data_IF_983542511633
#
_entry.id   IF_983542511633
#
_cell.length_a   1.000
_cell.length_b   1.000
_cell.length_c   1.000
_cell.angle_alpha   90.00
_cell.angle_beta   90.00
_cell.angle_gamma   90.00
#
_symmetry.space_group_name_H-M   'P 1'
#
loop_
_entity.id
_entity.type
_entity.pdbx_description
1 polymer ?
#
# COMPACT_ATOMS: atom_id res chain seq x y z
N UNK A 1 -28.39 9.13 -4.92
CA UNK A 1 -27.20 9.40 -4.99
C UNK A 1 -26.58 10.57 -5.11
N UNK A 2 -25.65 11.19 -4.67
CA UNK A 2 -25.11 12.63 -5.61
C UNK A 2 -24.31 12.00 -6.85
N UNK A 3 -23.96 13.16 -7.40
CA UNK A 3 -23.35 12.60 -8.61
C UNK A 3 -21.76 12.91 -8.19
N UNK A 4 -20.41 12.12 -8.88
CA UNK A 4 -19.49 12.62 -8.58
C UNK A 4 -19.04 13.92 -8.76
N UNK A 5 -19.11 14.35 -9.65
CA UNK A 5 -18.87 15.83 -10.00
C UNK A 5 -19.70 16.94 -8.53
N UNK A 6 -20.69 16.97 -8.55
CA UNK A 6 -21.22 17.30 -7.15
C UNK A 6 -20.61 17.10 -5.85
N UNK A 7 -20.45 16.31 -5.73
CA UNK A 7 -19.40 15.77 -4.33
C UNK A 7 -17.78 16.22 -4.18
N UNK A 8 -17.22 16.14 -5.90
CA UNK A 8 -15.81 16.74 -6.29
C UNK A 8 -16.25 18.33 -5.65
N UNK A 9 -17.03 19.07 -6.49
CA UNK A 9 -17.21 20.26 -6.15
C UNK A 9 -17.02 20.55 -4.59
N UNK A 10 -18.35 20.38 -4.24
CA UNK A 10 -18.45 20.22 -2.65
C UNK A 10 -17.36 20.04 -1.70
N UNK A 11 -16.43 19.16 -1.75
CA UNK A 11 -15.05 18.63 -1.04
C UNK A 11 -14.10 19.57 -1.42
N UNK A 12 -13.88 20.12 -2.64
CA UNK A 12 -13.03 21.23 -3.11
C UNK A 12 -13.47 22.40 -2.53
N UNK A 13 -14.93 22.79 -2.07
CA UNK A 13 -15.58 23.64 -1.55
C UNK A 13 -14.74 24.13 0.08
N UNK A 14 -14.00 23.01 0.42
CA UNK A 14 -13.63 22.99 2.22
C UNK A 14 -12.31 23.79 2.38
N UNK A 15 -11.58 23.91 3.51
CA UNK A 15 -10.69 24.66 3.83
C UNK A 15 -9.74 23.32 3.50
N UNK A 16 -8.39 23.59 3.41
CA UNK A 16 -7.55 22.78 2.97
C UNK A 16 -7.54 21.15 4.14
N UNK A 17 -7.18 21.69 5.28
CA UNK A 17 -7.21 20.68 6.47
C UNK A 17 -8.55 19.91 6.52
N UNK A 18 -9.97 20.10 6.38
CA UNK A 18 -10.99 19.68 5.88
C UNK A 18 -11.08 18.77 4.39
N UNK A 19 -10.42 19.27 3.69
CA UNK A 19 -10.13 18.19 2.42
C UNK A 19 -9.07 16.97 3.10
N UNK A 20 -8.02 17.96 3.34
CA UNK A 20 -6.84 16.31 3.56
C UNK A 20 -7.68 15.20 4.86
N UNK A 21 -8.35 15.74 5.85
CA UNK A 21 -9.32 14.93 6.60
C UNK A 21 -10.01 13.28 5.72
N UNK A 22 -10.85 14.20 4.69
CA UNK A 22 -11.42 13.82 3.88
C UNK A 22 -10.92 12.83 2.88
N UNK A 23 -9.75 13.08 2.43
CA UNK A 23 -9.09 12.35 1.90
C UNK A 23 -8.50 10.97 2.22
N UNK A 24 -8.12 10.91 3.74
CA UNK A 24 -7.79 10.36 4.61
C UNK A 24 -8.84 9.46 4.44
N UNK A 25 -9.97 9.77 4.86
CA UNK A 25 -11.29 9.08 4.74
C UNK A 25 -11.66 8.30 3.83
N UNK A 26 -11.82 8.68 2.37
CA UNK A 26 -11.87 7.93 1.54
C UNK A 26 -10.77 7.11 1.41
N UNK A 27 -9.78 7.49 1.52
CA UNK A 27 -8.69 6.37 1.28
C UNK A 27 -8.87 5.40 2.15
N UNK A 28 -9.12 5.60 3.78
CA UNK A 28 -9.96 4.24 4.41
C UNK A 28 -10.57 3.45 4.23
N UNK A 29 -11.73 4.16 3.60
CA UNK A 29 -12.77 3.70 2.70
C UNK A 29 -12.66 2.57 1.71
N UNK A 30 -11.52 2.98 1.25
CA UNK A 30 -10.20 1.90 -0.03
C UNK A 30 -9.99 0.93 0.20
N UNK A 31 -9.67 0.99 1.87
CA UNK A 31 -9.45 -0.60 2.19
C UNK A 31 -10.39 -1.16 1.76
N UNK A 32 -10.19 -2.22 0.82
CA UNK A 32 -10.98 -3.30 0.17
C UNK A 32 -11.33 -3.93 1.46
N UNK A 33 -12.02 -5.08 1.46
CA UNK A 33 -11.99 -6.33 2.11
C UNK A 33 -10.81 -7.31 1.30
N UNK A 34 -9.17 -6.87 2.27
CA UNK A 34 -8.53 -7.24 1.93
C UNK A 34 -8.73 -8.82 2.78
N UNK A 35 -9.13 -9.53 2.09
CA UNK A 35 -9.50 -10.95 2.54
C UNK A 35 -8.91 -11.31 3.48
N UNK A 36 -8.90 -11.51 4.96
CA UNK A 36 -8.51 -11.89 6.17
C UNK A 36 -7.47 -12.85 6.42
N UNK A 37 -7.76 -13.64 5.06
CA UNK A 37 -6.81 -14.83 4.71
C UNK A 37 -6.02 -14.21 3.93
N UNK A 38 -6.05 -13.39 3.12
CA UNK A 38 -4.26 -12.44 2.15
C UNK A 38 -3.79 -11.54 2.98
N UNK A 39 -4.45 -10.86 4.12
CA UNK A 39 -3.79 -10.11 5.31
C UNK A 39 -2.85 -11.21 6.17
N UNK A 40 -3.44 -12.22 6.63
CA UNK A 40 -2.67 -13.09 7.43
C UNK A 40 -1.56 -14.01 6.68
N UNK A 41 -1.58 -14.05 4.95
CA UNK A 41 -0.75 -14.60 4.40
C UNK A 41 0.52 -14.01 4.14
N UNK A 42 0.36 -12.28 4.08
CA UNK A 42 1.69 -11.69 3.87
C UNK A 42 2.07 -10.70 5.00
N UNK A 43 1.50 -11.41 5.80
CA UNK A 43 1.94 -11.10 7.92
C UNK A 43 2.91 -11.84 7.59
N UNK A 44 2.33 -13.41 7.80
CA UNK A 44 3.30 -14.26 7.78
C UNK A 44 4.51 -14.64 6.90
N UNK A 45 4.21 -14.36 5.59
CA UNK A 45 5.55 -14.22 4.30
C UNK A 45 6.55 -13.16 4.92
N UNK A 46 6.41 -12.17 5.24
CA UNK A 46 6.97 -10.92 6.24
C UNK A 46 7.75 -11.40 7.41
N UNK A 47 7.07 -12.07 8.26
CA UNK A 47 7.24 -12.66 9.43
C UNK A 47 8.88 -13.58 9.47
N UNK A 48 8.33 -14.39 8.28
CA UNK A 48 9.11 -15.41 7.89
C UNK A 48 10.78 -15.04 7.51
N UNK A 49 10.51 -14.48 6.20
CA UNK A 49 11.47 -13.46 5.55
C UNK A 49 12.37 -12.90 6.52
N UNK A 50 11.75 -11.81 7.31
CA UNK A 50 12.23 -11.10 8.32
C UNK A 50 13.47 -12.26 9.78
N UNK A 51 12.82 -13.49 9.81
CA UNK A 51 13.58 -14.37 10.31
C UNK A 51 14.68 -15.12 9.85
N UNK A 52 14.29 -15.44 8.42
CA UNK A 52 15.50 -16.14 7.56
C UNK A 52 16.69 -15.10 7.18
N UNK A 53 16.50 -13.68 7.52
CA UNK A 53 17.56 -12.81 7.85
C UNK A 53 17.79 -12.76 8.94
N UNK A 54 17.35 -12.72 10.02
CA UNK A 54 18.36 -12.33 11.52
C UNK A 54 18.75 -13.84 11.71
N UNK A 55 18.57 -14.97 11.33
CA UNK A 55 18.87 -16.23 11.54
C UNK A 55 20.44 -16.39 10.31
N UNK A 56 20.38 -15.52 9.73
CA UNK A 56 21.54 -15.56 8.55
C UNK A 56 21.17 -16.83 7.39
N UNK A 57 19.57 -17.27 7.26
CA UNK A 57 19.48 -18.38 6.31
C UNK A 57 19.36 -17.97 5.18
N UNK A 58 19.04 -16.85 4.83
CA UNK A 58 19.49 -16.13 3.59
C UNK A 58 20.41 -15.18 3.41
N UNK A 59 20.90 -15.10 2.14
CA UNK A 59 21.97 -14.12 1.98
C UNK A 59 21.56 -12.57 1.21
N UNK A 60 21.25 -11.72 1.79
CA UNK A 60 20.97 -10.33 1.44
C UNK A 60 21.28 -9.92 0.34
N UNK A 61 21.09 -9.20 -0.83
CA UNK A 61 21.80 -7.75 -1.65
C UNK A 61 21.05 -6.85 -1.07
N UNK A 62 21.77 -5.91 -1.12
CA UNK A 62 21.33 -4.19 -1.46
C UNK A 62 19.82 -3.94 -1.90
N UNK A 63 19.09 -2.98 -1.17
CA UNK A 63 17.83 -2.96 -1.80
C UNK A 63 17.83 -2.22 -2.84
N UNK A 64 18.68 -1.46 -3.29
CA UNK A 64 19.07 -0.32 -4.22
C UNK A 64 19.03 -1.48 -5.88
N UNK A 65 19.95 -2.91 -5.47
CA UNK A 65 20.01 -3.73 -6.51
C UNK A 65 18.79 -4.62 -6.80
N UNK A 66 18.11 -4.98 -5.91
CA UNK A 66 16.99 -6.09 -5.65
C UNK A 66 16.02 -5.38 -6.51
N UNK A 67 15.64 -3.94 -6.43
CA UNK A 67 14.34 -2.99 -6.92
C UNK A 67 14.98 -2.99 -8.41
N UNK A 68 16.13 -2.79 -8.84
CA UNK A 68 17.05 -2.49 -10.02
C UNK A 68 16.42 -4.05 -11.08
N UNK A 69 16.70 -5.39 -10.35
CA UNK A 69 16.69 -6.61 -11.42
C UNK A 69 15.34 -6.68 -11.51
N UNK A 70 14.22 -6.55 -10.54
CA UNK A 70 12.80 -6.40 -10.33
C UNK A 70 12.13 -5.37 -11.87
N UNK A 71 13.05 -4.44 -11.43
CA UNK A 71 12.70 -3.32 -12.97
C UNK A 71 13.28 -4.40 -14.65
N UNK A 72 14.52 -4.72 -14.77
CA UNK A 72 14.71 -5.28 -15.71
C UNK A 72 14.21 -6.53 -16.00
N UNK A 73 13.47 -7.53 -15.12
CA UNK A 73 12.62 -8.39 -15.11
C UNK A 73 11.44 -8.24 -15.78
N UNK A 74 10.53 -7.14 -15.30
CA UNK A 74 9.69 -6.17 -16.02
C UNK A 74 9.41 -5.67 -17.40
N UNK A 75 10.53 -5.36 -17.88
CA UNK A 75 10.81 -4.59 -19.25
C UNK A 75 11.29 -6.00 -20.55
N UNK A 76 10.88 -6.83 -20.00
CA UNK A 76 11.61 -8.05 -21.09
C UNK A 76 9.99 -8.41 -21.38
#
# INVERSE_FOLDING_TARGET
>A
MASVEKVMKEALSLPSALRAWLAEKLVESLEFDIDDRLQTLWVTEAKKRRDEIRSGLVQTIPGEEALAQVRQLLES
#
